data_IF_307976046390
#
_entry.id   IF_307976046390
#
_cell.length_a   1.000
_cell.length_b   1.000
_cell.length_c   1.000
_cell.angle_alpha   90.00
_cell.angle_beta   90.00
_cell.angle_gamma   90.00
#
_symmetry.space_group_name_H-M   'P 1'
#
loop_
_entity.id
_entity.type
_entity.pdbx_description
1 polymer ?
#
# COMPACT_ATOMS: atom_id res chain seq x y z
N UNK A 1 -13.26 -4.40 -21.36
CA UNK A 1 -12.60 -3.78 -20.97
C UNK A 1 -11.09 -4.27 -20.94
N UNK A 2 -10.11 -3.56 -21.65
CA UNK A 2 -8.94 -3.05 -21.70
C UNK A 2 -8.05 -2.55 -20.72
N UNK A 3 -7.71 -2.73 -20.18
CA UNK A 3 -6.47 -1.78 -18.72
C UNK A 3 -5.50 -1.60 -19.81
N UNK A 4 -5.00 -0.40 -20.05
CA UNK A 4 -4.03 0.56 -21.43
C UNK A 4 -2.60 0.67 -19.99
N UNK A 5 -1.68 -0.67 -21.57
CA UNK A 5 -0.54 -0.71 -20.35
C UNK A 5 0.30 0.45 -20.47
N UNK A 6 1.36 0.84 -19.74
CA UNK A 6 2.31 2.32 -19.52
C UNK A 6 3.33 1.48 -19.75
N UNK A 7 3.37 1.86 -21.00
CA UNK A 7 4.54 1.37 -22.22
C UNK A 7 5.90 2.38 -21.00
N UNK A 8 5.86 3.47 -20.93
CA UNK A 8 6.71 4.17 -20.43
C UNK A 8 7.47 3.75 -19.12
N UNK A 9 6.49 2.81 -18.33
CA UNK A 9 7.25 2.17 -17.19
C UNK A 9 7.85 0.86 -17.47
N UNK A 10 7.46 0.18 -18.76
CA UNK A 10 7.97 -1.11 -18.87
C UNK A 10 9.65 -1.45 -19.30
N UNK A 11 10.24 -2.73 -19.40
CA UNK A 11 11.59 -2.87 -18.97
C UNK A 11 12.60 -2.06 -18.43
N UNK A 12 11.85 -2.32 -17.07
CA UNK A 12 12.32 -1.13 -15.81
C UNK A 12 13.70 -2.18 -15.47
N UNK A 13 13.40 -3.45 -15.97
CA UNK A 13 15.06 -4.13 -15.58
C UNK A 13 15.96 -3.56 -16.52
N UNK A 14 16.83 -3.11 -16.23
CA UNK A 14 18.45 -2.59 -17.26
C UNK A 14 19.27 -3.68 -16.88
N UNK A 15 20.56 -3.52 -17.57
CA UNK A 15 21.86 -4.19 -17.32
C UNK A 15 22.71 -2.90 -16.50
N UNK A 16 23.36 -3.49 -15.61
CA UNK A 16 24.23 -2.54 -14.45
C UNK A 16 23.27 -2.75 -13.23
N UNK A 17 22.67 -3.58 -12.70
CA UNK A 17 22.19 -3.47 -11.24
C UNK A 17 20.87 -2.63 -10.47
N UNK A 18 20.94 -2.63 -9.02
CA UNK A 18 20.20 -1.55 -8.72
C UNK A 18 20.19 -0.36 -8.82
N UNK A 19 21.85 0.20 -9.01
CA UNK A 19 22.27 1.55 -9.12
C UNK A 19 21.09 1.97 -10.82
N UNK A 20 21.63 1.42 -11.59
CA UNK A 20 21.52 1.51 -12.86
C UNK A 20 19.71 1.42 -13.19
N UNK A 21 19.04 0.54 -12.33
CA UNK A 21 17.50 0.61 -12.46
C UNK A 21 17.04 1.57 -11.53
N UNK A 22 17.92 1.94 -10.65
CA UNK A 22 17.40 3.53 -10.30
C UNK A 22 17.37 4.25 -10.94
N UNK A 23 18.70 5.04 -11.69
CA UNK A 23 18.34 6.21 -12.44
C UNK A 23 17.09 6.01 -13.62
N UNK A 24 17.21 4.54 -14.19
CA UNK A 24 15.56 4.32 -15.41
C UNK A 24 14.55 4.60 -14.43
N UNK A 25 14.40 4.50 -12.63
CA UNK A 25 13.01 4.77 -12.38
C UNK A 25 12.98 6.19 -12.32
N UNK A 26 13.91 6.69 -12.29
CA UNK A 26 13.39 8.73 -11.81
C UNK A 26 13.43 8.83 -13.34
N UNK A 27 13.84 9.07 -14.15
CA UNK A 27 13.70 9.29 -15.57
C UNK A 27 12.39 9.17 -16.20
N UNK A 28 12.04 7.47 -16.07
CA UNK A 28 11.31 7.15 -17.09
C UNK A 28 9.48 7.43 -15.92
N UNK A 29 9.56 7.98 -14.46
CA UNK A 29 8.81 7.71 -13.20
C UNK A 29 8.48 9.67 -13.65
N UNK A 30 9.79 10.17 -14.26
CA UNK A 30 8.94 11.56 -14.30
C UNK A 30 8.51 11.69 -15.96
N UNK A 31 8.92 11.19 -16.58
CA UNK A 31 7.99 10.93 -17.93
C UNK A 31 6.38 9.94 -17.88
N UNK A 32 6.03 9.44 -17.11
CA UNK A 32 5.26 8.67 -16.98
C UNK A 32 4.35 10.33 -15.60
N UNK A 33 5.14 10.56 -15.38
CA UNK A 33 3.99 11.94 -14.25
C UNK A 33 3.83 12.68 -15.01
N UNK A 34 4.13 12.93 -16.15
CA UNK A 34 3.66 14.22 -17.25
C UNK A 34 2.68 13.54 -18.14
N UNK A 35 2.65 12.19 -18.54
CA UNK A 35 1.57 11.42 -19.51
C UNK A 35 0.67 11.02 -18.41
N UNK A 36 0.60 10.68 -17.35
CA UNK A 36 -0.56 10.26 -16.34
C UNK A 36 -1.23 11.28 -15.99
N UNK A 37 -1.04 12.60 -15.90
CA UNK A 37 -1.59 14.24 -15.60
C UNK A 37 -2.29 14.36 -16.36
N UNK A 38 -2.14 13.97 -17.87
CA UNK A 38 -3.11 14.12 -18.76
C UNK A 38 -4.29 13.33 -18.79
N UNK A 39 -4.71 11.77 -18.00
CA UNK A 39 -5.76 10.88 -18.26
C UNK A 39 -6.72 11.13 -17.51
N UNK A 40 -7.12 12.74 -17.13
CA UNK A 40 -8.03 12.63 -16.51
C UNK A 40 -7.99 13.05 -15.12
N UNK A 41 -9.25 12.40 -14.34
CA UNK A 41 -9.53 12.24 -12.68
C UNK A 41 -10.34 11.68 -12.57
N UNK A 42 -10.48 10.49 -11.45
CA UNK A 42 -11.55 10.08 -11.39
C UNK A 42 -12.89 10.60 -10.43
N UNK A 43 -14.11 9.83 -10.80
CA UNK A 43 -14.96 11.13 -10.08
C UNK A 43 -15.40 11.56 -8.66
N UNK A 44 -14.47 10.38 -7.92
CA UNK A 44 -14.43 10.68 -6.26
C UNK A 44 -13.31 9.51 -6.03
N UNK A 45 -13.09 10.13 -4.92
CA UNK A 45 -12.46 9.01 -3.91
C UNK A 45 -12.77 9.68 -2.51
N UNK A 46 -12.73 8.49 -1.76
CA UNK A 46 -13.09 8.61 -0.09
C UNK A 46 -12.11 7.52 0.50
N UNK A 47 -11.98 8.10 1.77
CA UNK A 47 -10.74 7.00 2.48
C UNK A 47 -11.73 6.62 3.98
N UNK A 48 -11.93 5.59 3.98
CA UNK A 48 -12.21 4.82 5.60
C UNK A 48 -11.23 4.08 6.64
N UNK A 49 -11.18 4.37 7.58
CA UNK A 49 -10.53 3.92 8.33
C UNK A 49 -10.93 2.19 8.99
N UNK A 50 -9.92 1.57 9.18
CA UNK A 50 -10.46 -0.27 9.03
C UNK A 50 -10.19 -0.40 10.52
N UNK A 51 -8.63 -0.60 11.12
CA UNK A 51 -7.98 -0.77 12.27
C UNK A 51 -6.54 0.25 12.49
N UNK A 52 -6.55 0.02 13.32
CA UNK A 52 -5.04 0.65 14.06
C UNK A 52 -4.19 -0.38 14.91
N UNK A 53 -3.35 -0.46 15.10
CA UNK A 53 -2.43 -2.25 15.25
C UNK A 53 -1.55 -1.63 15.88
N UNK A 54 -0.74 -2.23 16.71
CA UNK A 54 0.66 -1.87 16.84
C UNK A 54 1.67 -2.88 16.00
N UNK A 55 3.01 -2.15 15.24
CA UNK A 55 3.69 -2.53 14.29
C UNK A 55 5.26 -2.15 14.90
N UNK A 56 5.82 -2.95 14.87
CA UNK A 56 7.64 -3.35 15.58
C UNK A 56 8.22 -1.58 14.36
N UNK A 57 8.61 -1.11 15.19
CA UNK A 57 9.35 0.39 15.00
C UNK A 57 10.59 0.05 14.12
N UNK A 58 10.79 -1.56 14.61
CA UNK A 58 12.15 -1.87 13.63
C UNK A 58 12.04 -2.52 12.50
N UNK A 59 10.48 -2.33 12.06
CA UNK A 59 10.23 -2.87 10.51
C UNK A 59 9.47 -1.52 9.86
N UNK A 60 9.00 -0.75 10.30
CA UNK A 60 8.68 -0.05 9.70
C UNK A 60 9.42 1.43 9.75
N UNK A 61 10.16 1.70 10.45
CA UNK A 61 11.63 2.73 10.23
C UNK A 61 12.81 2.42 10.18
N UNK A 62 13.03 1.12 8.84
CA UNK A 62 14.22 0.54 8.84
C UNK A 62 15.61 0.65 9.20
N UNK A 63 16.18 -0.01 10.57
CA UNK A 63 17.24 1.08 11.06
C UNK A 63 17.66 2.35 11.22
N UNK A 64 16.86 3.12 10.82
CA UNK A 64 16.68 4.92 10.74
C UNK A 64 16.37 5.36 12.15
N UNK A 65 15.23 4.33 13.15
CA UNK A 65 14.63 5.05 13.95
C UNK A 65 15.84 4.54 15.28
N UNK A 66 15.41 5.55 16.27
CA UNK A 66 16.32 5.98 17.46
C UNK A 66 15.07 5.83 18.75
N UNK A 67 13.99 6.05 18.39
CA UNK A 67 12.79 5.71 19.21
C UNK A 67 12.80 4.35 20.05
N UNK A 68 13.13 4.88 21.35
CA UNK A 68 12.73 3.94 22.34
C UNK A 68 11.53 2.80 22.72
N UNK A 69 10.28 3.34 21.94
CA UNK A 69 9.05 2.40 21.42
C UNK A 69 9.34 1.33 20.62
N UNK A 70 9.28 0.15 21.20
CA UNK A 70 9.64 -0.94 20.74
C UNK A 70 8.39 -1.60 19.55
N UNK A 71 7.36 -0.94 19.77
CA UNK A 71 5.57 -0.77 18.51
C UNK A 71 6.05 0.87 18.35
N UNK A 72 5.52 1.01 17.02
CA UNK A 72 4.93 2.14 16.64
C UNK A 72 3.33 1.78 16.83
N UNK A 73 2.14 2.81 15.93
CA UNK A 73 1.44 2.40 15.73
C UNK A 73 0.70 3.18 13.93
N UNK A 74 0.37 2.16 13.50
CA UNK A 74 -0.14 2.09 12.12
C UNK A 74 -1.58 1.81 11.94
N UNK A 75 -1.94 2.59 11.64
CA UNK A 75 -3.69 2.79 10.38
C UNK A 75 -3.79 2.64 9.48
N UNK A 76 -4.33 1.14 9.09
CA UNK A 76 -4.72 0.29 7.71
C UNK A 76 -5.99 0.85 7.09
N UNK A 77 -6.36 1.66 5.98
CA UNK A 77 -7.11 2.29 5.53
C UNK A 77 -7.52 1.88 4.22
N UNK A 78 -9.03 1.72 4.02
CA UNK A 78 -9.16 1.45 2.55
C UNK A 78 -9.56 2.61 1.93
N UNK A 79 -9.43 2.34 0.74
CA UNK A 79 -10.11 3.46 -0.30
C UNK A 79 -11.21 3.28 -1.40
N UNK A 80 -12.53 4.12 -1.58
CA UNK A 80 -12.95 3.65 -2.65
C UNK A 80 -12.95 4.73 -3.59
N UNK A 81 -12.83 4.05 -5.10
CA UNK A 81 -12.47 4.72 -5.99
C UNK A 81 -13.60 4.80 -6.92
N UNK A 82 -14.10 5.60 -7.50
CA UNK A 82 -15.12 6.36 -8.57
C UNK A 82 -14.55 6.47 -9.86
N UNK A 83 -14.56 5.92 -10.94
CA UNK A 83 -14.87 6.54 -12.54
C UNK A 83 -15.94 6.12 -13.11
N UNK A 84 -16.07 7.36 -14.28
CA UNK A 84 -16.82 6.22 -15.82
C UNK A 84 -15.97 6.06 -16.64
N UNK A 85 -16.49 4.43 -17.00
CA UNK A 85 -15.60 4.23 -18.50
C UNK A 85 -16.63 3.55 -19.50
N UNK A 86 -16.86 3.85 -20.35
CA UNK A 86 -17.46 3.62 -21.57
C UNK A 86 -19.44 3.74 -21.30
N UNK A 87 -19.36 4.89 -20.44
CA UNK A 87 -20.67 4.82 -19.96
C UNK A 87 -21.08 4.00 -18.66
N UNK A 88 -20.01 3.71 -18.05
CA UNK A 88 -20.76 2.94 -17.00
C UNK A 88 -20.07 3.26 -15.91
N UNK A 89 -20.32 3.32 -14.37
CA UNK A 89 -19.83 3.89 -13.36
C UNK A 89 -18.89 2.42 -13.35
N UNK A 90 -17.45 2.82 -12.44
CA UNK A 90 -16.54 1.73 -12.02
C UNK A 90 -16.22 2.00 -10.59
N UNK A 91 -16.24 0.98 -9.55
CA UNK A 91 -15.95 1.20 -8.16
C UNK A 91 -14.57 0.41 -8.36
N UNK A 92 -14.00 0.77 -7.81
CA UNK A 92 -12.27 0.05 -6.94
C UNK A 92 -12.72 0.15 -5.64
N UNK A 93 -12.00 -1.09 -5.00
CA UNK A 93 -11.80 -1.01 -3.48
C UNK A 93 -10.43 -0.98 -3.35
N UNK A 94 -9.50 -0.24 -2.94
CA UNK A 94 -7.93 -0.19 -2.63
C UNK A 94 -7.54 -0.35 -1.17
N UNK A 95 -7.25 -1.51 -1.16
CA UNK A 95 -7.00 -1.87 0.84
C UNK A 95 -8.30 -2.35 1.33
N UNK A 96 -9.19 -3.14 0.61
CA UNK A 96 -10.25 -3.78 1.31
C UNK A 96 -9.57 -4.78 2.54
N UNK A 97 -8.46 -4.05 3.10
CA UNK A 97 -8.57 -5.67 4.60
C UNK A 97 -9.61 -6.29 5.31
N UNK A 98 -9.89 -7.36 5.50
CA UNK A 98 -9.94 -8.19 6.46
C UNK A 98 -9.75 -8.22 7.42
N UNK A 99 -9.67 -7.08 8.44
CA UNK A 99 -8.91 -6.84 9.57
C UNK A 99 -8.83 -8.34 10.78
N UNK A 100 -10.74 -8.98 10.72
CA UNK A 100 -10.87 -9.63 11.29
C UNK A 100 -10.49 -11.06 10.68
N UNK A 101 -10.09 -11.40 9.92
CA UNK A 101 -9.33 -12.59 9.68
C UNK A 101 -7.62 -12.41 9.31
N UNK A 102 -7.62 -11.10 9.26
CA UNK A 102 -6.20 -10.86 8.70
C UNK A 102 -5.48 -11.06 9.92
N UNK A 103 -5.93 -11.60 11.47
CA UNK A 103 -5.65 -11.50 12.67
C UNK A 103 -4.65 -13.08 12.68
N UNK A 104 -5.07 -13.95 11.53
CA UNK A 104 -5.06 -15.08 11.72
C UNK A 104 -3.23 -15.52 11.31
N UNK A 105 -2.98 -13.92 10.36
CA UNK A 105 -1.30 -14.20 9.98
C UNK A 105 -0.79 -14.65 11.24
N UNK A 106 0.10 -15.57 10.25
CA UNK A 106 1.21 -16.52 12.07
C UNK A 106 1.59 -15.34 12.90
N UNK A 107 2.36 -14.08 11.90
CA UNK A 107 2.95 -13.20 12.58
C UNK A 107 2.02 -12.38 13.97
N UNK A 108 0.60 -12.19 13.71
CA UNK A 108 -0.47 -11.64 14.25
C UNK A 108 -0.91 -12.76 15.09
N UNK A 109 -1.08 -13.65 15.01
CA UNK A 109 -1.20 -14.73 15.72
C UNK A 109 0.04 -15.36 16.94
N UNK A 110 0.50 -15.26 16.70
CA UNK A 110 1.86 -15.41 17.86
C UNK A 110 2.26 -14.21 18.39
N UNK A 111 1.92 -12.95 18.48
CA UNK A 111 1.71 -11.91 18.85
C UNK A 111 0.82 -12.03 19.81
N UNK A 112 -0.51 -12.01 18.75
CA UNK A 112 -1.63 -12.06 20.63
C UNK A 112 -1.82 -13.39 21.06
N UNK A 113 -1.11 -14.42 20.73
CA UNK A 113 -0.79 -16.24 21.39
C UNK A 113 0.27 -15.06 22.88
N UNK A 114 0.81 -14.47 22.50
CA UNK A 114 1.84 -13.71 23.34
C UNK A 114 1.40 -12.71 24.46
N UNK A 115 -0.03 -11.50 23.93
CA UNK A 115 -0.02 -10.71 24.57
C UNK A 115 -1.65 -10.62 25.36
N UNK A 116 -1.22 -10.67 26.53
CA UNK A 116 -2.58 -10.58 27.72
C UNK A 116 -3.70 -9.79 26.91
N UNK A 117 -5.12 -10.21 26.76
CA UNK A 117 -5.99 -9.57 25.78
C UNK A 117 -6.21 -8.22 26.31
N UNK A 118 -5.94 -7.80 27.70
CA UNK A 118 -6.40 -6.67 28.21
C UNK A 118 -5.33 -5.70 27.82
N UNK A 119 -4.04 -5.98 27.22
CA UNK A 119 -3.21 -5.27 26.53
C UNK A 119 -3.41 -5.28 25.11
N UNK A 120 -3.81 -6.32 24.06
CA UNK A 120 -4.21 -6.96 22.83
C UNK A 120 -5.46 -5.54 22.88
N UNK A 121 -6.54 -5.71 23.83
CA UNK A 121 -7.80 -4.24 23.70
C UNK A 121 -6.98 -2.70 23.33
N UNK A 122 -6.33 -2.73 24.45
CA UNK A 122 -5.81 -1.00 24.34
C UNK A 122 -4.89 -0.83 23.29
N UNK A 123 -4.19 -1.47 22.92
CA UNK A 123 -3.25 -1.40 21.58
C UNK A 123 -4.12 -1.55 20.15
N UNK A 124 -4.84 -2.60 19.96
CA UNK A 124 -6.08 -2.43 18.67
C UNK A 124 -7.02 -1.10 19.05
N UNK A 125 -7.09 -0.79 17.70
CA UNK A 125 -8.40 0.05 18.04
C UNK A 125 -9.22 -0.03 16.40
N UNK A 126 -10.39 -0.96 16.62
CA UNK A 126 -11.21 -0.67 15.59
C UNK A 126 -12.10 0.35 15.19
N UNK A 127 -11.92 0.90 13.92
CA UNK A 127 -12.93 1.51 13.39
C UNK A 127 -13.86 1.96 12.56
N UNK A 128 -14.12 0.62 11.96
CA UNK A 128 -15.28 -0.27 10.92
C UNK A 128 -14.44 -1.23 10.14
N UNK A 129 -15.90 -1.95 9.97
CA UNK A 129 -15.64 -3.29 8.63
C UNK A 129 -15.84 -2.90 7.51
N UNK A 130 -15.34 -3.40 6.05
CA UNK A 130 -15.43 -3.01 4.76
C UNK A 130 -17.06 -2.83 4.39
N UNK A 131 -18.10 -4.03 4.57
CA UNK A 131 -19.32 -4.37 4.69
C UNK A 131 -20.22 -2.66 5.38
N UNK A 132 -19.48 -2.32 6.45
CA UNK A 132 -20.31 -1.31 7.42
C UNK A 132 -19.84 0.11 6.72
N UNK A 133 -18.66 0.22 6.09
CA UNK A 133 -18.07 1.37 4.96
C UNK A 133 -18.95 1.24 3.95
N UNK A 134 -19.46 0.63 3.22
CA UNK A 134 -20.05 0.85 2.13
C UNK A 134 -21.43 0.84 2.27
N UNK A 135 -21.68 0.36 3.62
CA UNK A 135 -23.71 0.18 3.63
C UNK A 135 -23.43 1.96 4.41
N UNK A 136 -22.68 2.82 4.56
CA UNK A 136 -22.69 4.10 5.22
C UNK A 136 -22.43 5.08 3.79
N UNK A 137 -21.35 4.21 2.93
CA UNK A 137 -21.52 4.74 1.09
C UNK A 137 -22.67 4.48 0.56
N UNK A 138 -23.56 3.45 0.72
CA UNK A 138 -24.69 3.46 -0.29
C UNK A 138 -24.34 2.62 -1.15
N UNK A 139 -23.06 1.69 -1.09
CA UNK A 139 -22.30 1.04 -2.31
C UNK A 139 -22.90 -0.33 -2.52
N UNK A 140 -23.53 -0.57 -2.90
CA UNK A 140 -24.26 -2.21 -2.85
C UNK A 140 -23.15 -3.25 -3.32
N UNK A 141 -23.02 -4.25 -2.44
CA UNK A 141 -21.74 -5.09 -2.81
C UNK A 141 -21.17 -5.79 -4.34
N UNK A 142 -22.73 -5.81 -5.08
CA UNK A 142 -23.01 -6.06 -6.56
C UNK A 142 -22.41 -4.70 -6.91
N UNK A 143 -22.33 -3.38 -6.81
CA UNK A 143 -21.51 -2.48 -7.54
C UNK A 143 -20.35 -2.55 -7.41
N UNK A 144 -19.34 -3.37 -6.93
CA UNK A 144 -18.17 -3.27 -6.79
C UNK A 144 -17.29 -4.21 -7.85
N UNK A 145 -16.65 -3.42 -8.80
CA UNK A 145 -15.90 -4.40 -10.09
C UNK A 145 -14.81 -4.27 -9.71
N UNK A 146 -13.89 -3.99 -8.65
CA UNK A 146 -12.57 -4.21 -8.26
C UNK A 146 -12.48 -4.25 -7.15
N UNK A 147 -11.44 -5.42 -6.31
CA UNK A 147 -10.32 -5.29 -5.55
C UNK A 147 -9.14 -5.40 -5.77
N UNK A 148 -8.55 -4.47 -5.04
CA UNK A 148 -6.86 -4.07 -4.94
C UNK A 148 -6.32 -4.24 -3.87
N UNK A 149 -5.41 -4.57 -3.55
CA UNK A 149 -3.93 -4.39 -2.68
C UNK A 149 -2.68 -3.83 -3.12
N UNK A 150 -2.02 -3.53 -2.48
CA UNK A 150 -0.64 -3.28 -2.65
C UNK A 150 0.18 -4.45 -2.96
N UNK A 151 -0.25 -5.10 -1.73
CA UNK A 151 0.27 -6.82 -1.76
C UNK A 151 -0.46 -7.95 -1.28
N UNK A 152 -0.18 -9.24 -0.87
CA UNK A 152 -1.07 -10.00 0.00
C UNK A 152 -0.88 -10.27 1.35
N UNK A 153 0.22 -9.58 1.80
CA UNK A 153 0.52 -9.22 2.86
C UNK A 153 -0.70 -9.45 4.10
N UNK A 154 -0.89 -10.46 5.14
CA UNK A 154 -2.24 -10.54 6.26
C UNK A 154 -3.48 -10.27 5.32
N UNK A 155 -3.64 -10.45 4.34
CA UNK A 155 -4.99 -10.46 3.52
C UNK A 155 -5.10 -12.08 3.46
N UNK A 156 -6.45 -12.07 3.83
CA UNK A 156 -7.64 -13.47 3.75
C UNK A 156 -8.64 -12.99 2.88
N UNK A 157 -8.54 -13.37 1.32
CA UNK A 157 -9.90 -13.26 0.13
C UNK A 157 -11.32 -14.24 0.66
N UNK A 158 -10.84 -14.90 1.36
CA UNK A 158 -12.16 -15.99 1.01
C UNK A 158 -13.65 -14.72 1.41
N UNK A 159 -13.91 -14.27 2.35
CA UNK A 159 -15.01 -13.73 2.77
C UNK A 159 -14.98 -12.87 1.29
N UNK A 160 -14.65 -12.22 0.54
CA UNK A 160 -14.38 -11.95 -0.51
C UNK A 160 -15.03 -11.96 -2.06
N UNK A 161 -14.13 -13.03 -2.09
CA UNK A 161 -14.28 -13.60 -3.24
C UNK A 161 -14.17 -15.12 -3.51
N UNK A 162 -14.44 -15.68 -2.22
CA UNK A 162 -14.46 -17.73 -2.06
C UNK A 162 -15.89 -18.10 -2.46
N UNK A 163 -16.39 -19.01 -2.10
CA UNK A 163 -17.39 -19.83 -2.96
C UNK A 163 -18.60 -18.82 -2.58
N UNK A 164 -19.26 -18.54 -1.48
CA UNK A 164 -19.98 -17.34 -1.38
C UNK A 164 -19.35 -16.19 -1.59
N UNK A 165 -18.65 -15.11 -2.33
CA UNK A 165 -17.96 -14.19 -2.28
C UNK A 165 -19.38 -13.19 -1.74
N UNK A 166 -18.86 -12.30 -1.40
CA UNK A 166 -19.14 -10.93 -0.36
C UNK A 166 -19.64 -9.45 -1.52
N UNK A 167 -18.46 -9.93 -2.81
CA UNK A 167 -18.56 -9.01 -3.81
C UNK A 167 -18.73 -9.90 -5.22
N UNK A 168 -19.61 -10.40 -5.71
CA UNK A 168 -20.09 -11.40 -6.28
C UNK A 168 -19.82 -11.18 -7.99
N UNK A 169 -19.66 -9.65 -8.23
CA UNK A 169 -19.11 -9.23 -9.46
C UNK A 169 -17.42 -8.39 -9.58
N UNK A 170 -17.19 -8.41 -8.82
CA UNK A 170 -15.63 -7.59 -7.91
C UNK A 170 -14.69 -8.86 -8.89
N UNK A 171 -13.64 -8.78 -9.25
CA UNK A 171 -12.64 -8.86 -9.50
C UNK A 171 -10.68 -8.63 -8.95
N UNK A 172 -10.10 -9.19 -8.30
CA UNK A 172 -8.88 -8.99 -7.71
C UNK A 172 -7.53 -8.88 -8.63
N UNK A 173 -7.40 -7.16 -8.98
CA UNK A 173 -6.55 -6.92 -9.41
C UNK A 173 -4.88 -7.26 -8.88
N UNK A 174 -4.16 -7.93 -9.21
CA UNK A 174 -2.73 -8.03 -8.66
C UNK A 174 -1.81 -8.32 -9.58
N UNK A 175 -0.57 -8.27 -9.10
CA UNK A 175 0.71 -8.48 -10.13
C UNK A 175 0.53 -10.00 -10.16
N UNK A 176 0.82 -10.70 -11.45
CA UNK A 176 1.20 -12.20 -11.82
C UNK A 176 2.13 -13.16 -10.49
N UNK A 177 3.21 -12.34 -10.30
CA UNK A 177 4.28 -12.47 -9.55
C UNK A 177 3.93 -12.23 -8.17
N UNK A 178 3.15 -12.34 -7.61
CA UNK A 178 2.46 -11.76 -5.98
C UNK A 178 1.74 -13.31 -6.11
N UNK A 179 1.06 -13.73 -7.00
CA UNK A 179 0.02 -15.09 -7.13
C UNK A 179 1.12 -16.16 -7.11
N UNK A 180 2.35 -15.79 -7.67
CA UNK A 180 3.28 -17.24 -8.34
C UNK A 180 3.91 -17.02 -7.03
N UNK A 181 4.47 -16.09 -6.29
CA UNK A 181 5.15 -16.25 -5.01
C UNK A 181 4.41 -17.00 -3.75
N UNK A 182 3.11 -16.70 -3.75
CA UNK A 182 2.12 -17.21 -2.80
C UNK A 182 2.24 -18.68 -2.77
N UNK A 183 2.32 -19.55 -3.90
CA UNK A 183 2.00 -20.76 -4.40
C UNK A 183 3.72 -21.30 -3.44
N UNK A 184 4.77 -20.75 -2.93
CA UNK A 184 6.25 -21.33 -2.51
C UNK A 184 6.55 -20.20 -1.97
N UNK A 185 6.02 -19.95 -0.61
CA UNK A 185 7.09 -18.94 0.37
C UNK A 185 8.01 -19.55 0.90
N UNK A 186 9.13 -18.44 0.70
CA UNK A 186 10.36 -18.39 1.43
C UNK A 186 10.33 -18.78 2.71
N UNK A 187 11.10 -19.25 3.34
CA UNK A 187 10.86 -18.97 4.87
C UNK A 187 10.89 -17.82 5.75
N UNK A 188 11.51 -16.81 5.10
CA UNK A 188 11.76 -15.07 5.62
C UNK A 188 10.16 -14.24 5.42
N UNK A 189 9.49 -15.13 4.24
CA UNK A 189 7.78 -14.52 3.82
C UNK A 189 6.61 -14.90 4.93
N UNK A 190 7.27 -16.41 4.62
CA UNK A 190 5.58 -17.19 5.72
C UNK A 190 5.32 -16.49 6.95
N UNK A 191 5.88 -15.80 7.55
CA UNK A 191 4.92 -14.79 8.94
C UNK A 191 4.03 -14.17 8.56
N UNK A 192 4.24 -13.44 7.14
CA UNK A 192 3.35 -12.43 6.80
C UNK A 192 1.92 -12.88 5.56
N UNK A 193 2.13 -14.37 5.28
CA UNK A 193 0.81 -14.78 4.80
C UNK A 193 0.30 -15.89 5.06
N UNK A 194 -0.35 -15.96 4.56
CA UNK A 194 -2.27 -17.08 5.01
C UNK A 194 -1.73 -18.19 3.54
N UNK A 195 -0.98 -18.82 2.24
CA UNK A 195 -1.33 -19.22 1.59
C UNK A 195 -2.35 -20.46 1.88
N UNK A 196 -2.87 -20.68 2.70
CA UNK A 196 -3.41 -22.11 2.56
C UNK A 196 -4.93 -21.29 2.53
N UNK A 197 -5.40 -20.35 2.48
CA UNK A 197 -6.74 -19.12 2.66
C UNK A 197 -6.96 -19.17 1.07
N UNK A 198 -5.49 -19.05 0.00
CA UNK A 198 -5.95 -18.76 -1.27
C UNK A 198 -6.44 -20.16 -2.16
N UNK A 199 -6.19 -21.44 -1.30
CA UNK A 199 -6.49 -22.78 -2.00
C UNK A 199 -7.60 -22.88 -2.67
N UNK A 200 -8.50 -22.36 -2.23
CA UNK A 200 -10.08 -22.68 -2.77
C UNK A 200 -10.89 -21.35 -3.65
N UNK A 201 -9.81 -20.40 -3.97
CA UNK A 201 -10.50 -19.34 -4.28
C UNK A 201 -10.58 -19.80 -5.97
N UNK A 202 -11.87 -18.98 -6.29
CA UNK A 202 -12.43 -19.33 -8.02
C UNK A 202 -10.99 -18.44 -8.40
N UNK A 203 -10.00 -19.54 -9.81
CA UNK A 203 -9.31 -18.35 -10.46
C UNK A 203 -9.44 -16.85 -11.29
N UNK A 204 -10.84 -17.31 -11.66
CA UNK A 204 -11.70 -16.19 -12.19
C UNK A 204 -12.24 -15.13 -11.62
N UNK A 205 -11.76 -15.26 -10.35
CA UNK A 205 -11.86 -14.28 -9.20
C UNK A 205 -10.74 -13.52 -9.01
N UNK A 206 -9.85 -13.92 -9.78
CA UNK A 206 -8.21 -12.55 -9.82
C UNK A 206 -8.27 -12.45 -11.19
N UNK A 207 -7.78 -10.92 -11.68
CA UNK A 207 -7.43 -10.77 -12.93
C UNK A 207 -5.75 -10.25 -12.93
N UNK A 208 -5.17 -10.95 -13.08
CA UNK A 208 -3.78 -11.43 -13.08
C UNK A 208 -3.02 -10.29 -13.75
N UNK A 209 -2.24 -9.12 -14.01
CA UNK A 209 -1.84 -8.07 -14.62
C UNK A 209 -0.25 -8.33 -14.47
N UNK A 210 0.82 -7.84 -15.52
CA UNK A 210 2.00 -8.24 -16.27
C UNK A 210 2.46 -6.76 -15.99
N UNK A 211 2.79 -6.06 -15.10
CA UNK A 211 3.44 -4.75 -14.80
C UNK A 211 2.64 -3.57 -14.72
N UNK A 212 3.09 -2.11 -15.27
CA UNK A 212 1.93 -0.84 -14.87
C UNK A 212 0.61 -1.05 -15.96
N UNK A 213 -0.61 -0.08 -15.42
CA UNK A 213 -1.53 -0.15 -16.05
C UNK A 213 -2.54 0.94 -15.89
N UNK A 214 -2.85 1.37 -16.42
CA UNK A 214 -4.01 2.44 -16.23
C UNK A 214 -5.34 1.35 -16.12
N UNK A 215 -5.99 1.91 -14.96
CA UNK A 215 -7.28 1.45 -15.34
C UNK A 215 -8.76 2.51 -15.68
N UNK A 216 -8.25 3.56 -15.48
CA UNK A 216 -9.55 4.49 -16.30
C UNK A 216 -9.06 6.01 -15.79
N UNK A 217 -10.11 6.86 -16.34
CA UNK A 217 -9.49 8.59 -16.06
C UNK A 217 -8.55 8.59 -14.74
N UNK A 218 -7.34 9.06 -14.56
CA UNK A 218 -6.17 9.41 -13.43
C UNK A 218 -6.42 8.10 -12.71
N UNK A 219 -6.68 6.75 -12.85
CA UNK A 219 -6.66 5.67 -11.92
C UNK A 219 -5.63 4.85 -13.00
N UNK A 220 -4.45 4.39 -12.35
CA UNK A 220 -3.26 3.66 -12.69
C UNK A 220 -2.73 3.10 -11.54
N UNK A 221 -2.51 1.62 -11.54
CA UNK A 221 -1.45 0.42 -10.99
C UNK A 221 -0.30 0.54 -11.56
N UNK A 222 1.19 0.79 -10.44
CA UNK A 222 2.12 0.78 -10.97
C UNK A 222 2.79 -0.31 -10.23
N UNK A 223 4.06 -0.86 -11.37
CA UNK A 223 4.31 -1.98 -10.33
C UNK A 223 5.70 -1.81 -9.62
N UNK A 224 5.72 -2.19 -8.11
CA UNK A 224 6.62 -1.57 -7.37
C UNK A 224 7.41 -2.65 -6.40
N UNK A 225 8.32 -3.55 -7.11
CA UNK A 225 8.33 -4.58 -6.39
C UNK A 225 9.12 -3.77 -5.47
N UNK A 226 9.70 -4.91 -4.23
CA UNK A 226 10.86 -5.02 -3.35
C UNK A 226 10.22 -4.98 -1.98
N UNK A 227 9.51 -4.80 -1.18
CA UNK A 227 8.70 -4.93 -0.25
C UNK A 227 8.10 -6.74 -0.46
N UNK A 228 7.25 -7.13 -1.36
CA UNK A 228 7.40 -8.26 -2.00
C UNK A 228 7.47 -8.37 -3.35
N UNK A 229 7.55 -9.64 -3.77
CA UNK A 229 7.64 -9.89 -5.59
C UNK A 229 6.94 -9.05 -6.29
N UNK A 230 5.58 -9.65 -6.15
CA UNK A 230 4.87 -8.41 -6.88
C UNK A 230 4.02 -7.41 -5.87
N UNK A 231 4.65 -6.52 -5.80
CA UNK A 231 4.21 -5.04 -4.95
C UNK A 231 3.41 -4.44 -5.93
N UNK A 232 2.53 -3.36 -5.81
CA UNK A 232 1.99 -2.94 -6.75
C UNK A 232 1.66 -1.43 -6.08
N UNK A 233 1.41 -0.42 -6.60
CA UNK A 233 1.33 1.35 -6.13
C UNK A 233 0.08 1.51 -6.61
N UNK A 234 -1.09 1.64 -6.04
CA UNK A 234 -2.29 2.94 -6.65
C UNK A 234 -1.69 4.03 -6.74
N UNK A 235 -1.67 4.75 -8.06
CA UNK A 235 -1.47 5.87 -8.26
C UNK A 235 -2.51 6.67 -8.93
N UNK A 236 -3.17 7.82 -8.15
CA UNK A 236 -4.72 8.67 -8.47
C UNK A 236 -4.13 10.32 -8.84
N UNK A 237 -4.43 10.58 -9.93
CA UNK A 237 -5.07 11.87 -10.30
C UNK A 237 -5.93 12.93 -9.73
N UNK A 238 -6.09 13.47 -8.97
CA UNK A 238 -7.17 14.76 -7.90
C UNK A 238 -7.12 15.91 -8.70
N UNK A 239 -7.97 16.60 -7.79
CA UNK A 239 -7.83 17.90 -8.23
C UNK A 239 -6.31 18.48 -7.37
N UNK A 240 -6.05 17.89 -6.37
CA UNK A 240 -4.45 18.67 -5.63
C UNK A 240 -3.72 18.13 -6.44
N UNK A 241 -3.48 17.13 -7.27
CA UNK A 241 -2.40 16.33 -8.14
C UNK A 241 -2.61 14.93 -7.54
N UNK A 242 -1.00 14.40 -8.37
CA UNK A 242 -1.17 13.28 -8.25
C UNK A 242 -0.72 12.65 -6.75
N UNK A 243 -1.05 11.52 -6.27
CA UNK A 243 -1.42 10.72 -5.04
C UNK A 243 -0.96 9.47 -5.61
N UNK A 244 -0.11 8.88 -4.61
CA UNK A 244 0.58 7.36 -4.65
C UNK A 244 0.56 6.75 -3.46
N UNK A 245 0.20 5.75 -3.56
CA UNK A 245 0.04 4.83 -2.01
C UNK A 245 0.24 3.13 -2.49
N UNK A 246 1.11 2.98 -1.36
CA UNK A 246 1.67 2.03 -1.14
C UNK A 246 1.75 1.34 0.57
N UNK A 247 2.55 0.01 1.05
CA UNK A 247 2.80 -0.75 2.22
C UNK A 247 4.33 -0.01 2.22
N UNK A 248 5.29 0.27 0.51
CA UNK A 248 6.70 0.56 0.72
C UNK A 248 7.81 1.32 1.65
N UNK A 249 6.22 2.24 2.32
CA UNK A 249 6.65 3.22 3.30
C UNK A 249 5.90 3.59 4.41
N UNK A 250 5.66 3.40 5.69
CA UNK A 250 4.49 3.45 6.64
C UNK A 250 4.84 4.77 6.79
N UNK A 251 5.07 6.10 6.44
CA UNK A 251 5.02 7.33 6.64
C UNK A 251 5.74 8.26 5.36
N UNK A 252 4.58 9.42 5.32
CA UNK A 252 4.87 10.52 3.93
C UNK A 252 6.43 11.21 4.08
N UNK A 253 7.06 11.82 5.50
CA UNK A 253 8.24 11.82 5.81
C UNK A 253 8.99 10.79 5.61
N UNK A 254 9.03 9.71 5.67
CA UNK A 254 10.18 8.39 5.29
C UNK A 254 10.75 8.97 3.65
N UNK A 255 9.92 9.33 2.71
CA UNK A 255 10.19 10.12 1.56
C UNK A 255 10.79 10.92 1.42
N UNK A 256 10.71 12.31 2.34
CA UNK A 256 11.19 13.30 2.85
C UNK A 256 11.80 13.79 4.01
N UNK A 257 12.90 12.38 4.06
CA UNK A 257 13.19 12.62 5.68
C UNK A 257 14.51 13.92 6.36
N UNK A 258 14.56 14.54 5.27
CA UNK A 258 15.13 15.78 5.43
C UNK A 258 14.18 16.70 6.33
N UNK A 259 12.66 16.43 6.77
CA UNK A 259 12.04 17.18 7.24
C UNK A 259 11.81 16.60 8.16
N UNK A 260 12.27 15.19 8.33
CA UNK A 260 11.31 14.78 9.30
C UNK A 260 11.67 15.05 11.03
N UNK A 261 11.09 14.94 12.52
CA UNK A 261 11.38 14.81 13.62
C UNK A 261 11.38 13.87 14.36
N UNK A 262 11.02 12.57 13.59
CA UNK A 262 11.49 11.55 14.28
C UNK A 262 12.51 10.90 14.30
N UNK A 263 12.75 10.43 16.03
CA UNK A 263 14.30 10.66 16.33
C UNK A 263 15.08 9.01 15.48
N UNK A 264 16.09 9.83 14.98
CA UNK A 264 17.16 9.29 14.15
C UNK A 264 16.92 9.50 12.41
N UNK A 265 15.88 9.42 12.37
CA UNK A 265 15.93 9.70 10.79
C UNK A 265 16.49 10.37 9.67
N UNK A 266 16.17 11.63 9.68
CA UNK A 266 16.96 13.02 9.09
C UNK A 266 18.72 12.38 9.29
N UNK A 267 19.00 12.14 10.41
CA UNK A 267 20.27 11.67 10.66
C UNK A 267 20.63 10.35 10.19
N UNK A 268 20.12 9.46 10.39
CA UNK A 268 20.68 8.42 9.50
C UNK A 268 20.69 8.32 7.64
N UNK A 269 19.72 8.89 7.26
CA UNK A 269 19.41 9.13 5.65
C UNK A 269 20.73 10.17 5.43
N UNK A 270 21.12 11.43 5.87
CA UNK A 270 22.03 12.25 5.86
C UNK A 270 23.58 11.34 6.01
N UNK A 271 23.90 10.35 7.06
CA UNK A 271 24.97 9.72 7.66
C UNK A 271 25.17 8.38 6.04
N UNK A 272 24.40 8.22 5.74
CA UNK A 272 24.13 7.02 5.06
C UNK A 272 24.25 7.58 3.49
N UNK A 273 23.84 8.64 2.87
CA UNK A 273 23.50 9.32 1.83
C UNK A 273 22.21 8.84 0.67
N UNK A 274 21.62 8.23 1.81
CA UNK A 274 19.79 7.54 1.68
C UNK A 274 19.19 8.90 1.23
N UNK A 275 17.76 8.76 0.40
CA UNK A 275 17.10 9.46 -0.01
C UNK A 275 15.87 9.26 0.93
N UNK A 276 15.47 7.71 1.72
CA UNK A 276 14.42 7.58 1.74
C UNK A 276 14.34 6.25 3.35
N UNK A 277 13.72 5.86 3.74
CA UNK A 277 13.41 5.11 4.77
C UNK A 277 12.54 3.82 4.37
N UNK A 278 12.87 3.18 4.51
CA UNK A 278 11.95 1.68 3.90
C UNK A 278 10.56 1.10 5.79
N UNK A 279 9.83 0.69 5.03
CA UNK A 279 9.30 -0.18 5.75
C UNK A 279 9.70 -1.58 4.97
N UNK A 280 10.23 -2.41 6.17
CA UNK A 280 11.02 -3.93 5.95
C UNK A 280 10.73 -4.56 6.92
N UNK A 281 10.04 -5.58 6.83
CA UNK A 281 9.54 -6.85 7.70
C UNK A 281 9.97 -7.54 6.70
N UNK A 282 10.51 -7.58 5.11
CA UNK A 282 10.94 -8.13 4.32
C UNK A 282 12.65 -7.61 3.87
N UNK A 283 13.58 -8.26 3.83
CA UNK A 283 14.43 -7.86 3.49
C UNK A 283 15.31 -8.30 2.25
N UNK A 284 14.87 -9.66 0.96
CA UNK A 284 15.25 -10.41 0.38
C UNK A 284 15.48 -9.20 -0.55
N UNK A 285 14.73 -8.32 -0.71
CA UNK A 285 14.63 -7.68 -2.34
C UNK A 285 14.89 -5.75 -2.11
N UNK A 286 15.71 -5.45 -0.75
CA UNK A 286 15.47 -4.16 -0.38
C UNK A 286 15.74 -2.99 -1.40
N UNK A 287 17.11 -3.60 -1.97
CA UNK A 287 17.87 -2.57 -2.89
C UNK A 287 16.77 -2.58 -4.42
N UNK A 288 15.63 -3.21 -4.62
CA UNK A 288 14.53 -3.12 -5.51
C UNK A 288 13.94 -2.56 -4.84
N UNK A 289 13.28 -2.63 -3.50
CA UNK A 289 12.24 -2.17 -2.78
C UNK A 289 12.71 -0.37 -2.93
N UNK A 290 14.01 0.26 -2.40
CA UNK A 290 14.38 1.02 -2.73
C UNK A 290 14.12 2.19 -4.04
N UNK A 291 14.25 1.27 -4.95
CA UNK A 291 14.13 2.04 -6.09
C UNK A 291 12.88 2.56 -6.56
N UNK A 292 11.48 1.29 -5.65
CA UNK A 292 10.25 1.41 -6.37
C UNK A 292 10.11 2.52 -5.13
N UNK A 293 10.16 2.90 -4.31
CA UNK A 293 10.35 4.14 -3.12
C UNK A 293 10.40 5.38 -3.82
N UNK A 294 12.17 5.39 -4.53
CA UNK A 294 11.96 6.54 -5.71
C UNK A 294 11.33 6.45 -6.69
N UNK A 295 10.39 5.32 -7.40
CA UNK A 295 9.75 5.75 -8.36
C UNK A 295 8.13 6.48 -7.68
N UNK A 296 7.79 6.11 -6.80
CA UNK A 296 7.01 6.24 -6.02
C UNK A 296 6.85 7.40 -5.64
N UNK A 297 8.00 8.29 -5.05
CA UNK A 297 8.29 9.74 -4.98
C UNK A 297 8.81 10.48 -6.13
N UNK A 298 9.00 10.18 -7.21
CA UNK A 298 9.01 10.92 -8.59
C UNK A 298 7.41 10.68 -8.65
N UNK A 299 7.11 9.97 -8.82
CA UNK A 299 5.60 10.51 -9.52
C UNK A 299 4.46 11.00 -8.27
N UNK A 300 4.44 10.91 -7.33
CA UNK A 300 3.96 11.91 -6.10
C UNK A 300 3.86 13.21 -6.43
N UNK A 301 3.18 14.15 -6.89
CA UNK A 301 2.96 15.74 -6.53
C UNK A 301 2.95 15.76 -5.00
N UNK A 302 3.58 17.07 -4.54
CA UNK A 302 3.72 18.06 -3.00
C UNK A 302 2.40 17.95 -2.77
N UNK A 303 2.25 18.01 -1.26
CA UNK A 303 1.04 17.75 -1.01
C UNK A 303 0.92 19.71 -0.04
N UNK A 304 -0.45 19.74 -0.63
CA UNK A 304 -1.33 20.87 -0.69
C UNK A 304 -0.92 21.57 1.14
N UNK A 305 -1.00 20.80 1.78
CA UNK A 305 -1.27 20.75 3.34
C UNK A 305 0.29 20.98 3.67
N UNK A 306 0.93 20.91 3.18
CA UNK A 306 2.49 21.20 3.65
C UNK A 306 3.48 20.70 2.54
N UNK A 307 4.17 21.38 1.58
CA UNK A 307 4.83 21.65 0.36
C UNK A 307 6.26 20.72 0.77
N UNK A 308 6.44 20.71 2.15
CA UNK A 308 7.69 19.86 2.42
C UNK A 308 7.47 18.66 2.08
N UNK A 309 6.23 17.77 1.90
CA UNK A 309 5.81 16.32 1.97
C UNK A 309 5.35 16.07 1.02
N UNK A 310 5.16 14.72 0.12
CA UNK A 310 4.72 14.51 -0.70
C UNK A 310 3.37 13.91 -0.76
N UNK A 311 2.54 14.00 -1.77
CA UNK A 311 1.38 13.09 -1.53
C UNK A 311 1.67 11.31 -1.96
N UNK A 312 1.56 11.22 -1.09
CA UNK A 312 2.58 9.65 -0.60
C UNK A 312 1.41 9.34 0.63
N UNK A 313 0.32 8.67 -0.12
CA UNK A 313 -0.46 8.16 1.28
C UNK A 313 -0.42 6.73 1.54
N UNK A 314 0.42 6.12 2.38
CA UNK A 314 0.66 4.89 3.18
C UNK A 314 -0.45 3.81 3.27
N UNK A 315 -0.54 2.96 2.77
CA UNK A 315 -2.02 2.05 3.08
C UNK A 315 -2.15 1.64 4.25
N UNK A 316 -0.93 1.48 5.13
CA UNK A 316 -0.45 1.73 6.50
C UNK A 316 0.14 2.50 7.73
N UNK A 317 -0.85 3.45 7.41
CA UNK A 317 -0.27 5.21 7.96
C UNK A 317 0.60 4.88 9.13
N UNK A 318 1.91 5.50 9.78
CA UNK A 318 2.13 5.56 10.83
C UNK A 318 1.52 6.56 11.35
N UNK A 319 0.48 6.41 13.05
CA UNK A 319 -0.19 7.01 13.47
C UNK A 319 0.23 7.63 14.94
N UNK A 320 0.64 8.61 15.27
CA UNK A 320 0.59 9.10 16.72
C UNK A 320 -0.28 8.80 17.93
N UNK A 321 0.49 7.54 18.58
CA UNK A 321 -0.28 6.93 19.63
C UNK A 321 0.84 7.36 21.14
N UNK A 322 -0.25 8.16 22.18
CA UNK A 322 0.35 8.30 23.66
C UNK A 322 1.28 7.07 24.17
N UNK A 323 0.89 5.92 23.52
CA UNK A 323 1.50 4.70 24.11
C UNK A 323 2.64 4.72 23.41
N UNK A 324 3.20 4.94 22.57
CA UNK A 324 4.49 4.78 21.64
C UNK A 324 5.20 5.99 21.57
N UNK A 325 6.07 6.61 22.86
CA UNK A 325 6.96 7.85 23.10
C UNK A 325 7.96 7.88 21.49
N UNK A 326 8.23 8.92 20.73
CA UNK A 326 9.20 9.25 19.86
C UNK A 326 8.71 8.61 19.03
N UNK A 327 7.56 8.33 18.42
CA UNK A 327 7.33 7.50 16.81
C UNK A 327 6.02 7.98 16.93
N UNK A 328 5.65 9.12 17.11
CA UNK A 328 4.76 10.30 16.82
C UNK A 328 5.21 10.75 15.22
N UNK A 329 4.47 10.88 14.08
CA UNK A 329 4.45 11.13 12.79
C UNK A 329 4.73 12.87 12.75
N UNK A 330 5.71 13.22 11.76
CA UNK A 330 6.07 15.08 11.91
C UNK A 330 4.62 15.40 11.13
N UNK A 331 4.18 14.58 9.93
CA UNK A 331 3.21 14.73 8.97
C UNK A 331 1.81 13.49 8.96
N UNK A 332 0.99 13.54 8.92
CA UNK A 332 0.28 12.58 8.67
C UNK A 332 -1.01 13.24 7.28
N UNK A 333 -1.43 12.71 6.53
CA UNK A 333 -2.17 13.15 5.53
C UNK A 333 -2.99 12.41 6.22
N UNK A 334 -4.00 11.24 6.83
CA UNK A 334 -4.96 11.19 7.56
C UNK A 334 -6.21 10.44 6.39
N UNK A 335 -6.11 11.00 5.43
CA UNK A 335 -7.13 10.71 4.27
C UNK A 335 -6.51 11.25 2.43
N UNK A 336 -7.23 10.70 1.68
CA UNK A 336 -7.30 10.94 0.53
C UNK A 336 -9.11 10.89 0.19
N UNK A 337 -9.43 12.57 -0.51
CA UNK A 337 -10.70 13.02 -0.62
C UNK A 337 -10.63 13.47 -2.02
N UNK A 338 -11.25 13.08 -2.81
CA UNK A 338 -11.52 13.66 -4.61
C UNK A 338 -12.68 14.03 -4.73
#
# INVERSE_FOLDING_TARGET
MSFTRIDTLDHMDVEGGPGARLRVARERGEAFRREFATTGTPDGIVTRDLVTLPYPTRFGLFRASRAIAPFLSITNRMLVIRWHDDGRERILLFEPSDHEYGRYTPYFEDLSGRTPDVIERRMVKVHGTVPGHLERLGIAPEDVDYLMFDHLHTQDLRRWIGATPYFPNARVIVQRDELAALSELHPLQKPWYQPATYRDLPAEAFLPIDGSVVLGPGVAVVKTPGHVFGNQSLVVNTSTGIWVSSENVIAAEALTPEHSKLPGLASWTRRWQQEVVLNANTVETTADQYNSIILEKTLADRSQADPRFLQFFPSSELTGAWTNPGTRPTFSHGQIVH
#
